data_IF_321672104937
#
_entry.id   IF_321672104937
#
_cell.length_a   1.000
_cell.length_b   1.000
_cell.length_c   1.000
_cell.angle_alpha   90.00
_cell.angle_beta   90.00
_cell.angle_gamma   90.00
#
_symmetry.space_group_name_H-M   'P 1'
#
loop_
_entity.id
_entity.type
_entity.pdbx_description
1 polymer ?
#
# COMPACT_ATOMS: atom_id res chain seq x y z
N UNK A 1 -21.71 -11.35 5.00
CA UNK A 1 -19.82 -11.21 4.14
C UNK A 1 -19.00 -11.46 5.42
N UNK A 2 -18.21 -12.80 4.96
CA UNK A 2 -17.18 -13.52 6.15
C UNK A 2 -15.75 -13.27 5.81
N UNK A 3 -15.80 -12.22 4.56
CA UNK A 3 -13.88 -12.39 3.86
C UNK A 3 -13.29 -10.87 4.63
N UNK A 4 -14.27 -10.03 4.04
CA UNK A 4 -13.36 -8.91 4.37
C UNK A 4 -13.60 -8.05 5.76
N UNK A 5 -12.39 -7.29 6.52
CA UNK A 5 -12.95 -6.39 7.67
C UNK A 5 -13.95 -5.45 7.48
N UNK A 6 -14.74 -5.18 8.63
CA UNK A 6 -15.60 -4.04 8.61
C UNK A 6 -15.36 -2.99 7.66
N UNK A 7 -14.60 -2.08 8.63
CA UNK A 7 -14.03 -1.32 7.60
C UNK A 7 -13.41 -0.91 6.02
N UNK A 8 -13.66 -2.19 5.17
CA UNK A 8 -13.57 -2.68 4.14
C UNK A 8 -14.63 -2.41 3.63
N UNK A 9 -15.48 -3.48 3.86
CA UNK A 9 -17.06 -3.49 3.54
C UNK A 9 -17.70 -1.96 3.79
N UNK A 10 -17.44 -0.92 5.00
CA UNK A 10 -18.02 -0.04 4.89
C UNK A 10 -17.86 1.03 3.67
N UNK A 11 -16.81 0.70 2.93
CA UNK A 11 -16.49 1.51 1.48
C UNK A 11 -17.84 1.17 0.26
N UNK A 12 -18.25 0.04 0.38
CA UNK A 12 -18.91 -0.38 -0.09
C UNK A 12 -20.39 -0.27 -0.20
N UNK A 13 -20.77 0.39 1.35
CA UNK A 13 -22.24 0.50 1.94
C UNK A 13 -22.32 1.64 2.34
N UNK A 14 -22.82 2.76 2.00
CA UNK A 14 -24.35 2.81 1.13
C UNK A 14 -23.68 3.02 -0.58
N UNK A 15 -22.40 2.79 -0.66
CA UNK A 15 -22.22 3.65 -2.20
C UNK A 15 -22.71 2.82 -2.93
N UNK A 16 -22.38 1.12 -3.23
CA UNK A 16 -23.05 -0.01 -3.94
C UNK A 16 -23.94 -0.67 -3.60
N UNK A 17 -24.24 -1.29 -2.28
CA UNK A 17 -24.68 -2.30 -1.71
C UNK A 17 -25.44 -1.62 -0.55
N UNK A 18 -26.90 -1.29 -1.00
CA UNK A 18 -27.83 -0.71 0.41
C UNK A 18 -27.53 -1.36 1.71
N UNK A 19 -27.53 -2.62 1.87
CA UNK A 19 -26.80 -3.11 3.45
C UNK A 19 -25.75 -4.68 3.06
N UNK A 20 -24.91 -4.58 4.11
CA UNK A 20 -23.95 -6.19 3.87
C UNK A 20 -23.87 -6.18 5.40
N UNK A 21 -24.05 -7.36 5.97
CA UNK A 21 -24.05 -8.22 7.11
C UNK A 21 -22.58 -8.42 7.06
N UNK A 22 -22.04 -8.00 8.67
CA UNK A 22 -21.38 -9.01 8.13
C UNK A 22 -20.76 -9.99 9.88
N UNK A 23 -20.03 -10.74 9.29
CA UNK A 23 -20.06 -12.31 10.19
C UNK A 23 -18.80 -12.15 11.05
N UNK A 24 -19.29 -12.66 12.65
CA UNK A 24 -18.44 -12.62 13.99
C UNK A 24 -16.97 -13.15 13.06
N UNK A 25 -16.10 -13.70 12.41
CA UNK A 25 -14.96 -13.78 11.95
C UNK A 25 -14.20 -12.93 11.33
N UNK A 26 -14.90 -11.74 10.96
CA UNK A 26 -14.27 -10.80 10.14
C UNK A 26 -13.66 -9.53 11.37
N UNK A 27 -14.00 -9.22 12.59
CA UNK A 27 -14.07 -8.82 13.62
C UNK A 27 -12.50 -8.97 14.44
N UNK A 28 -11.87 -10.39 14.05
CA UNK A 28 -11.22 -10.63 14.95
C UNK A 28 -9.78 -10.38 14.11
N UNK A 29 -9.76 -9.81 12.98
CA UNK A 29 -8.40 -9.42 12.13
C UNK A 29 -7.56 -8.70 12.81
N UNK A 30 -6.63 -8.89 12.92
CA UNK A 30 -5.27 -8.22 13.55
C UNK A 30 -4.85 -6.60 12.42
N UNK A 31 -4.91 -5.75 13.13
CA UNK A 31 -4.40 -4.26 12.33
C UNK A 31 -3.28 -4.79 11.49
N UNK A 32 -2.99 -3.81 10.33
CA UNK A 32 -1.97 -3.80 10.04
C UNK A 32 -0.91 -3.38 10.07
N UNK A 33 0.53 -3.91 9.99
CA UNK A 33 1.61 -3.90 10.83
C UNK A 33 2.15 -3.01 10.41
N UNK A 34 2.67 -1.52 11.21
CA UNK A 34 3.33 -0.57 10.60
C UNK A 34 3.01 0.37 9.86
N UNK A 35 1.29 0.19 9.90
CA UNK A 35 0.15 1.59 9.85
C UNK A 35 -0.53 1.56 10.94
N UNK A 36 -0.82 3.08 10.57
CA UNK A 36 -1.71 3.42 11.92
C UNK A 36 -3.66 3.51 11.59
N UNK A 37 -3.93 2.73 10.45
CA UNK A 37 -5.08 2.57 9.73
C UNK A 37 -5.38 1.40 8.70
N UNK A 38 -6.37 0.40 8.33
CA UNK A 38 -6.36 -0.49 8.22
C UNK A 38 -6.82 -0.44 6.80
N UNK A 39 -7.66 0.61 6.35
CA UNK A 39 -8.38 1.55 4.93
C UNK A 39 -7.43 2.74 5.05
N UNK A 40 -6.99 3.19 3.95
CA UNK A 40 -6.71 4.41 3.67
C UNK A 40 -6.69 4.86 2.33
N UNK A 41 -6.86 6.14 2.36
CA UNK A 41 -6.54 6.74 0.56
C UNK A 41 -6.23 7.93 0.74
N UNK A 42 -5.12 7.49 -0.26
CA UNK A 42 -3.83 8.83 -0.32
C UNK A 42 -4.55 9.66 -1.75
N UNK A 43 -4.94 10.65 -1.30
CA UNK A 43 -5.62 11.42 -2.16
C UNK A 43 -4.22 12.98 -2.64
N UNK A 44 -4.81 12.96 -4.02
CA UNK A 44 -3.24 14.00 -4.60
C UNK A 44 -3.89 14.71 -6.01
N UNK A 45 -2.98 15.38 -6.51
CA UNK A 45 -3.02 16.36 -7.48
C UNK A 45 -2.31 16.46 -8.77
N UNK A 46 -1.52 14.92 -8.35
CA UNK A 46 -0.67 15.14 -9.83
C UNK A 46 -1.31 14.54 -11.04
N UNK A 47 -0.70 14.89 -12.25
CA UNK A 47 -1.50 14.53 -13.49
C UNK A 47 -1.14 13.32 -14.10
N UNK A 48 -1.76 12.49 -14.82
CA UNK A 48 -1.33 11.50 -15.49
C UNK A 48 0.12 11.97 -16.03
N UNK A 49 0.44 10.58 -16.55
CA UNK A 49 1.09 10.69 -17.66
C UNK A 49 0.84 11.21 -19.39
N UNK A 50 1.61 11.75 -19.94
CA UNK A 50 0.92 11.68 -21.56
C UNK A 50 1.12 10.57 -21.82
N UNK A 51 0.02 10.42 -23.07
CA UNK A 51 -0.32 8.90 -24.12
C UNK A 51 0.70 9.15 -25.02
N UNK A 52 1.99 8.53 -25.27
CA UNK A 52 2.37 7.96 -26.96
C UNK A 52 1.18 7.01 -27.27
N UNK A 53 1.33 7.29 -28.78
CA UNK A 53 0.58 6.79 -29.29
C UNK A 53 0.01 5.15 -29.34
N UNK A 54 0.45 4.24 -28.64
CA UNK A 54 0.02 3.19 -28.32
C UNK A 54 0.09 2.70 -26.46
N UNK A 55 0.09 3.58 -25.78
CA UNK A 55 -0.04 3.28 -24.25
C UNK A 55 -1.23 3.68 -23.79
N UNK A 56 -1.93 2.66 -22.72
CA UNK A 56 -3.12 3.30 -21.83
C UNK A 56 -2.32 3.90 -20.75
N UNK A 57 -3.47 4.62 -19.85
CA UNK A 57 -3.05 5.61 -19.12
C UNK A 57 -2.27 5.18 -17.95
N UNK A 58 -1.26 6.18 -17.82
CA UNK A 58 -0.55 5.65 -16.56
C UNK A 58 -0.36 6.99 -15.64
N UNK A 59 0.44 6.61 -13.98
CA UNK A 59 0.67 7.83 -13.51
C UNK A 59 1.83 7.22 -12.56
N UNK A 60 3.32 8.03 -12.59
CA UNK A 60 4.08 7.70 -12.48
C UNK A 60 4.51 7.88 -10.63
N UNK A 61 3.92 8.99 -10.59
CA UNK A 61 3.36 9.43 -8.98
C UNK A 61 3.15 8.11 -8.06
N UNK A 62 1.68 7.23 -8.57
CA UNK A 62 1.07 6.57 -8.26
C UNK A 62 1.91 5.49 -7.95
N UNK A 63 2.63 5.12 -9.06
CA UNK A 63 3.34 3.58 -9.00
C UNK A 63 4.63 3.85 -8.19
N UNK A 64 5.21 5.01 -8.23
CA UNK A 64 6.23 5.01 -7.35
C UNK A 64 5.90 4.77 -5.87
N UNK A 65 4.91 5.59 -5.46
CA UNK A 65 3.73 5.34 -3.99
C UNK A 65 3.96 3.85 -3.48
N UNK A 66 2.91 3.34 -4.37
CA UNK A 66 2.49 2.22 -4.18
C UNK A 66 3.56 1.18 -4.15
N UNK A 67 4.31 0.97 -5.12
CA UNK A 67 5.50 0.25 -4.89
C UNK A 67 6.80 0.36 -3.91
N UNK A 68 6.73 1.69 -3.05
CA UNK A 68 7.66 2.00 -2.20
C UNK A 68 6.43 1.57 -0.97
N UNK A 69 5.46 1.84 -0.71
CA UNK A 69 4.60 1.26 0.14
C UNK A 69 4.62 -0.48 0.45
N UNK A 70 4.63 -1.08 -0.90
CA UNK A 70 4.65 -2.89 -1.01
C UNK A 70 6.08 -2.73 -0.45
N UNK A 71 6.93 -2.39 -0.32
CA UNK A 71 8.29 -2.42 0.34
C UNK A 71 7.83 -2.85 1.20
N UNK A 72 7.43 -1.65 2.00
CA UNK A 72 7.31 -1.25 3.44
C UNK A 72 6.47 -2.06 3.91
N UNK A 73 5.86 -2.93 3.56
CA UNK A 73 4.86 -3.52 4.08
C UNK A 73 5.95 -5.06 4.28
N UNK A 74 6.37 -5.25 2.89
CA UNK A 74 7.13 -6.67 2.72
C UNK A 74 8.52 -6.47 4.14
N UNK A 75 8.63 -5.45 4.58
CA UNK A 75 9.64 -5.25 5.02
C UNK A 75 9.00 -4.87 6.66
N UNK A 76 7.54 -4.82 7.02
CA UNK A 76 7.06 -5.36 7.83
C UNK A 76 6.42 -6.59 8.76
N UNK A 77 7.20 -7.51 7.46
CA UNK A 77 7.05 -8.98 8.15
C UNK A 77 5.91 -9.71 6.76
N UNK A 78 5.29 -8.95 6.02
CA UNK A 78 4.36 -9.49 5.14
C UNK A 78 4.91 -10.29 4.32
N UNK A 79 4.66 -11.23 3.63
CA UNK A 79 5.21 -12.24 2.30
C UNK A 79 4.71 -11.23 1.27
N UNK A 80 5.07 -11.16 0.16
CA UNK A 80 5.00 -10.79 -0.88
C UNK A 80 3.95 -11.55 -1.75
N UNK A 81 3.15 -12.61 -1.47
CA UNK A 81 2.19 -13.23 -1.60
C UNK A 81 0.90 -12.68 -1.25
N UNK A 82 0.88 -12.24 0.02
CA UNK A 82 0.06 -11.93 0.56
C UNK A 82 -0.39 -10.00 0.25
N UNK A 83 0.19 -9.63 -0.42
CA UNK A 83 0.03 -8.53 -0.80
C UNK A 83 -0.29 -8.31 -2.68
N UNK A 84 -0.93 -7.37 -3.16
CA UNK A 84 -1.67 -7.67 -4.52
C UNK A 84 -1.81 -6.02 -4.78
N UNK A 85 -0.92 -5.56 -5.67
CA UNK A 85 -0.76 -4.34 -6.54
C UNK A 85 -2.39 -4.45 -7.84
N UNK A 86 -3.26 -3.55 -7.47
CA UNK A 86 -4.29 -3.21 -8.52
C UNK A 86 -4.36 -2.23 -9.24
N UNK A 87 -4.08 -2.50 -10.68
CA UNK A 87 -4.86 -1.08 -11.71
C UNK A 87 -5.96 -1.31 -12.55
N UNK A 88 -6.68 -0.27 -12.77
CA UNK A 88 -7.47 -0.13 -13.99
C UNK A 88 -6.84 -0.13 -15.56
N UNK A 89 -5.91 0.39 -15.63
CA UNK A 89 -4.89 0.10 -16.84
C UNK A 89 -4.09 -0.66 -17.43
N UNK A 90 -3.62 -0.86 -17.91
CA UNK A 90 -2.84 -1.42 -18.76
C UNK A 90 -1.37 -0.69 -18.69
N UNK A 91 -1.39 0.68 -19.09
CA UNK A 91 -0.38 1.17 -19.02
C UNK A 91 0.30 1.74 -17.67
N UNK A 92 -0.27 1.77 -16.62
CA UNK A 92 -0.02 1.86 -14.79
C UNK A 92 0.74 0.11 -14.92
N UNK A 93 0.05 -0.53 -15.41
CA UNK A 93 0.42 -2.09 -14.94
C UNK A 93 1.80 -2.67 -15.59
N UNK A 94 1.90 -1.79 -16.83
CA UNK A 94 3.26 -1.77 -17.62
C UNK A 94 4.42 -1.27 -16.37
N UNK A 95 4.28 -0.12 -16.08
CA UNK A 95 4.67 1.13 -15.05
C UNK A 95 5.41 0.06 -14.07
N UNK A 96 4.02 -0.18 -13.23
CA UNK A 96 4.51 -1.19 -11.90
C UNK A 96 5.44 -2.45 -12.11
N UNK A 97 5.14 -3.30 -13.20
CA UNK A 97 5.71 -4.41 -13.85
C UNK A 97 7.30 -3.73 -13.92
N UNK A 98 7.62 -2.53 -14.53
CA UNK A 98 9.09 -2.36 -14.50
C UNK A 98 9.35 -1.62 -13.12
N UNK A 99 8.86 -1.05 -12.56
CA UNK A 99 9.75 -0.92 -10.84
C UNK A 99 9.75 -2.13 -10.26
N UNK A 100 9.25 -3.24 -10.46
CA UNK A 100 9.30 -4.66 -9.51
C UNK A 100 10.70 -5.27 -9.17
N UNK A 101 11.52 -5.33 -10.39
CA UNK A 101 12.82 -5.37 -10.37
C UNK A 101 14.12 -4.65 -9.69
N UNK A 102 13.43 -3.23 -9.42
CA UNK A 102 14.57 -2.73 -8.46
C UNK A 102 13.88 -3.13 -7.47
N UNK A 103 13.08 -3.52 -6.67
CA UNK A 103 12.51 -3.70 -5.12
C UNK A 103 12.75 -5.24 -4.78
N UNK A 104 14.03 -5.99 -4.99
CA UNK A 104 14.31 -7.27 -4.74
C UNK A 104 13.12 -7.72 -3.36
N UNK A 105 12.79 -7.13 -2.49
CA UNK A 105 12.15 -7.59 -1.28
C UNK A 105 10.46 -8.10 -2.02
N UNK A 106 10.40 -7.28 -2.84
CA UNK A 106 8.98 -7.29 -3.49
C UNK A 106 8.86 -8.36 -4.61
N UNK A 107 9.64 -9.85 -4.54
CA UNK A 107 9.87 -10.01 -5.90
C UNK A 107 8.52 -11.15 -5.84
N UNK A 108 8.44 -11.97 -6.42
CA UNK A 108 6.73 -12.60 -6.70
C UNK A 108 5.72 -12.32 -6.20
N UNK A 109 5.48 -10.58 -5.83
CA UNK A 109 4.42 -9.94 -5.39
C UNK A 109 3.81 -9.97 -6.90
N UNK A 110 2.11 -10.11 -6.57
CA UNK A 110 0.90 -10.07 -7.71
C UNK A 110 0.67 -9.00 -7.95
N UNK A 111 1.00 -8.18 -9.45
CA UNK A 111 0.94 -7.14 -9.75
C UNK A 111 -0.53 -7.43 -11.13
N UNK A 112 -2.27 -7.26 -11.01
CA UNK A 112 -2.70 -7.62 -11.82
C UNK A 112 -3.58 -5.56 -12.34
N UNK A 113 -4.54 -6.16 -13.35
CA UNK A 113 -5.50 -5.26 -13.73
C UNK A 113 -6.89 -5.86 -12.88
N UNK A 114 -7.67 -4.98 -12.32
CA UNK A 114 -8.87 -4.97 -11.59
C UNK A 114 -9.97 -5.90 -12.44
N UNK A 115 -9.64 -6.33 -13.85
CA UNK A 115 -10.57 -7.15 -14.45
C UNK A 115 -10.28 -8.34 -14.55
N UNK A 116 -9.17 -8.51 -14.52
CA UNK A 116 -8.41 -9.80 -14.22
C UNK A 116 -8.07 -10.88 -13.12
N UNK A 117 -8.60 -10.04 -11.98
CA UNK A 117 -8.25 -9.98 -10.48
C UNK A 117 -10.33 -10.55 -9.65
N UNK A 118 -11.17 -11.07 -11.04
CA UNK A 118 -12.50 -11.29 -10.56
C UNK A 118 -12.30 -12.50 -9.74
N UNK A 119 -12.88 -12.70 -8.49
CA UNK A 119 -13.27 -14.05 -7.71
C UNK A 119 -11.96 -14.28 -6.66
N UNK A 120 -11.14 -13.45 -6.48
CA UNK A 120 -9.20 -13.24 -5.87
C UNK A 120 -10.00 -12.36 -4.95
N UNK A 121 -8.97 -12.56 -4.34
CA UNK A 121 -8.39 -11.65 -2.42
C UNK A 121 -7.48 -11.84 -2.06
N UNK A 122 -7.05 -11.21 -1.65
CA UNK A 122 -5.38 -11.47 -0.44
C UNK A 122 -5.49 -10.18 0.60
N UNK A 123 -4.47 -10.82 1.23
CA UNK A 123 -4.80 -10.22 3.38
C UNK A 123 -4.45 -8.67 2.71
N UNK A 124 -3.79 -8.10 1.74
CA UNK A 124 -3.86 -6.66 1.73
C UNK A 124 -3.59 -6.31 0.43
N UNK A 125 -4.20 -5.69 -0.26
CA UNK A 125 -4.70 -5.10 -1.63
C UNK A 125 -4.20 -3.17 -1.85
N UNK A 126 -3.19 -2.90 -2.44
CA UNK A 126 -2.60 -1.31 -2.54
C UNK A 126 -3.47 -1.54 -4.50
N UNK A 127 -4.18 -0.29 -4.34
CA UNK A 127 -5.39 0.12 -5.42
C UNK A 127 -4.34 1.59 -5.93
N UNK A 128 -3.73 1.33 -7.70
CA UNK A 128 -3.85 2.81 -7.88
C UNK A 128 -4.93 3.07 -9.07
N UNK A 129 -5.51 4.63 -8.86
CA UNK A 129 -6.30 4.29 -9.73
C UNK A 129 -6.61 5.58 -10.86
N UNK A 130 -5.01 5.93 -11.48
CA UNK A 130 -4.40 6.61 -12.44
C UNK A 130 -4.72 7.99 -13.09
N UNK A 131 -6.30 8.10 -13.23
CA UNK A 131 -7.09 9.12 -13.74
C UNK A 131 -6.81 10.39 -12.97
N UNK A 132 -6.22 10.93 -13.36
CA UNK A 132 -5.75 12.59 -13.41
C UNK A 132 -5.51 13.93 -14.24
N UNK A 133 -6.53 14.48 -14.62
CA UNK A 133 -5.90 15.33 -16.17
C UNK A 133 -7.27 16.47 -15.95
N UNK A 134 -6.83 17.38 -16.55
CA UNK A 134 -7.42 18.52 -16.96
C UNK A 134 -8.95 19.03 -17.01
N UNK A 135 -8.99 17.57 -17.87
CA UNK A 135 -10.11 17.68 -18.50
C UNK A 135 -11.55 17.58 -17.74
N UNK A 136 -10.80 16.35 -16.32
CA UNK A 136 -11.80 15.69 -15.30
C UNK A 136 -12.10 14.40 -15.89
N UNK A 137 -11.77 13.80 -16.82
CA UNK A 137 -12.14 12.53 -17.22
C UNK A 137 -11.93 11.48 -16.08
N UNK A 138 -12.74 10.65 -15.82
CA UNK A 138 -12.37 9.63 -14.94
C UNK A 138 -12.51 8.14 -15.52
N UNK A 139 -13.05 7.95 -16.91
CA UNK A 139 -13.07 6.44 -17.60
C UNK A 139 -13.59 5.46 -16.94
N UNK A 140 -12.51 4.07 -16.74
CA UNK A 140 -12.84 3.15 -15.99
C UNK A 140 -13.56 3.21 -14.82
N UNK A 141 -13.28 4.64 -14.31
CA UNK A 141 -13.58 4.49 -13.04
C UNK A 141 -14.77 5.01 -12.80
N UNK A 142 -16.16 5.60 -13.89
CA UNK A 142 -17.61 5.71 -13.79
C UNK A 142 -18.13 4.41 -13.51
N UNK A 143 -17.48 3.45 -14.17
CA UNK A 143 -18.42 2.00 -14.20
C UNK A 143 -18.35 1.24 -12.46
N UNK A 144 -19.55 1.54 -12.14
CA UNK A 144 -19.62 0.65 -10.51
C UNK A 144 -19.50 -0.22 -10.40
N UNK A 145 -19.58 -1.22 -11.44
CA UNK A 145 -19.53 -3.12 -11.54
C UNK A 145 -18.05 -3.41 -10.95
N UNK A 146 -17.09 -2.31 -11.92
CA UNK A 146 -15.79 -2.17 -11.99
C UNK A 146 -15.06 -1.68 -10.76
N UNK A 147 -15.60 -0.93 -10.30
CA UNK A 147 -15.24 -0.30 -8.99
C UNK A 147 -15.30 -0.71 -7.97
N UNK A 148 -16.67 -1.48 -7.94
CA UNK A 148 -16.90 -2.48 -6.74
C UNK A 148 -15.87 -4.46 -6.90
N UNK A 149 -15.38 -4.59 -8.34
CA UNK A 149 -14.59 -5.26 -8.10
C UNK A 149 -13.49 -5.48 -7.27
N UNK A 150 -12.76 -3.89 -7.91
CA UNK A 150 -11.94 -3.93 -7.16
C UNK A 150 -11.84 -3.56 -5.68
N UNK A 151 -13.15 -2.39 -5.39
CA UNK A 151 -13.04 -2.51 -3.36
C UNK A 151 -13.06 -3.68 -2.43
N UNK A 152 -13.85 -4.88 -2.86
CA UNK A 152 -13.74 -5.92 -3.05
C UNK A 152 -12.92 -6.89 -2.28
N UNK A 153 -11.50 -6.79 -2.96
CA UNK A 153 -10.72 -7.80 -2.64
C UNK A 153 -9.65 -7.98 -1.61
N UNK A 154 -9.78 -6.87 -1.00
CA UNK A 154 -8.94 -6.62 0.25
C UNK A 154 -9.43 -7.52 1.68
N UNK A 155 -8.86 -8.58 2.62
CA UNK A 155 -9.12 -9.08 3.60
C UNK A 155 -8.90 -8.28 4.83
N UNK A 156 -7.75 -7.96 4.71
CA UNK A 156 -7.55 -7.11 5.93
C UNK A 156 -6.93 -5.88 5.75
N UNK A 157 -5.77 -5.79 5.00
CA UNK A 157 -5.60 -4.05 4.30
C UNK A 157 -5.69 -3.28 3.18
N UNK A 158 -6.65 -2.43 3.09
CA UNK A 158 -6.82 -1.57 1.71
C UNK A 158 -6.12 -0.26 1.47
N UNK A 159 -5.49 -0.11 0.78
CA UNK A 159 -4.60 1.11 0.53
C UNK A 159 -4.88 1.69 -1.13
N UNK A 160 -5.76 2.98 -0.84
CA UNK A 160 -5.78 3.57 -2.23
C UNK A 160 -4.67 4.55 -2.93
N UNK A 161 -4.58 5.12 -4.05
CA UNK A 161 -3.73 6.31 -3.92
C UNK A 161 -4.44 6.91 -5.84
N UNK A 162 -5.12 8.23 -5.70
CA UNK A 162 -5.69 8.73 -6.74
C UNK A 162 -6.07 10.48 -6.23
N UNK A 163 -6.44 10.67 -7.39
CA UNK A 163 -7.14 12.08 -7.26
C UNK A 163 -8.54 11.83 -7.12
N UNK A 164 -8.58 12.08 -5.77
CA UNK A 164 -10.12 11.83 -5.11
C UNK A 164 -11.26 13.17 -5.70
N UNK A 165 -10.34 14.17 -5.36
CA UNK A 165 -11.63 15.37 -5.78
C UNK A 165 -11.52 15.30 -7.25
N UNK A 166 -10.98 15.05 -8.86
CA UNK A 166 -11.62 14.52 -9.30
C UNK A 166 -12.49 13.38 -9.57
N UNK A 167 -12.48 12.64 -9.09
CA UNK A 167 -13.13 11.43 -8.93
C UNK A 167 -14.44 11.90 -8.46
N UNK A 168 -15.07 12.44 -7.37
CA UNK A 168 -16.22 12.68 -6.13
C UNK A 168 -16.63 14.06 -7.02
N UNK A 169 -15.86 14.70 -8.39
CA UNK A 169 -16.95 15.53 -8.69
C UNK A 169 -17.39 15.24 -9.75
N UNK A 170 -16.89 13.60 -10.79
CA UNK A 170 -17.94 13.34 -12.04
C UNK A 170 -18.29 12.27 -11.98
N UNK A 171 -18.10 11.51 -10.22
CA UNK A 171 -19.03 10.34 -10.08
C UNK A 171 -19.80 10.26 -8.60
N UNK A 172 -20.92 10.25 -8.69
CA UNK A 172 -21.98 10.33 -7.46
C UNK A 172 -21.25 8.87 -6.29
N UNK A 173 -20.75 7.40 -7.04
CA UNK A 173 -20.17 6.77 -6.43
C UNK A 173 -18.92 7.53 -5.23
N UNK A 174 -18.19 7.70 -6.06
CA UNK A 174 -16.88 8.54 -5.50
C UNK A 174 -17.36 9.86 -4.62
N UNK A 175 -17.94 10.21 -4.51
CA UNK A 175 -18.79 11.22 -4.15
C UNK A 175 -19.47 10.80 -2.18
N UNK A 176 -20.00 9.49 -2.38
CA UNK A 176 -20.35 8.83 -1.51
C UNK A 176 -18.99 8.24 -0.76
N UNK A 177 -18.24 7.66 -0.99
CA UNK A 177 -16.96 6.90 -0.58
C UNK A 177 -15.67 7.95 -0.28
N UNK A 178 -16.21 9.39 -0.95
CA UNK A 178 -14.58 10.58 -0.09
C UNK A 178 -15.87 10.71 1.20
N UNK A 179 -16.75 10.68 1.33
CA UNK A 179 -17.76 10.88 2.46
C UNK A 179 -17.56 10.04 3.64
N UNK A 180 -17.93 8.52 3.40
CA UNK A 180 -17.37 7.43 3.90
C UNK A 180 -16.02 7.56 4.19
N UNK A 181 -15.04 7.22 3.56
CA UNK A 181 -13.74 7.98 4.01
C UNK A 181 -13.35 9.23 5.15
N UNK A 182 -14.14 10.34 4.66
CA UNK A 182 -13.18 11.04 5.63
C UNK A 182 -14.03 10.96 6.84
N UNK A 183 -15.40 10.14 7.04
CA UNK A 183 -16.09 9.75 8.56
C UNK A 183 -15.08 8.88 9.09
N UNK A 184 -14.57 7.73 8.29
CA UNK A 184 -13.70 7.04 8.86
C UNK A 184 -11.87 8.03 9.77
N UNK A 185 -11.73 8.99 8.86
CA UNK A 185 -10.48 9.39 9.12
C UNK A 185 -9.32 9.24 8.19
N UNK A 186 -9.93 8.32 7.27
CA UNK A 186 -8.87 7.70 6.20
C UNK A 186 -8.46 7.84 5.07
N UNK A 187 -8.78 9.29 5.10
CA UNK A 187 -8.17 9.87 3.49
C UNK A 187 -7.35 11.10 3.65
N UNK A 188 -6.16 11.47 3.36
CA UNK A 188 -5.16 12.89 3.70
C UNK A 188 -4.52 12.79 1.99
N UNK A 189 -3.93 13.24 2.06
CA UNK A 189 -2.74 13.66 0.84
C UNK A 189 -1.24 12.89 1.82
N UNK A 190 -1.65 12.32 2.66
CA UNK A 190 -0.28 11.46 3.68
C UNK A 190 -0.97 10.70 4.41
N UNK A 191 0.04 9.51 4.48
CA UNK A 191 0.11 8.37 4.94
C UNK A 191 1.07 8.52 6.51
N UNK A 192 0.49 7.69 7.78
CA UNK A 192 1.37 7.38 8.57
C UNK A 192 1.74 6.04 8.85
N UNK A 193 2.84 6.59 8.81
CA UNK A 193 4.00 5.06 9.71
C UNK A 193 4.22 4.60 10.31
N UNK A 194 3.56 4.04 11.37
CA UNK A 194 4.48 3.52 12.64
C UNK A 194 5.84 2.40 12.65
N UNK A 195 6.56 3.02 13.62
CA UNK A 195 7.25 1.23 14.01
C UNK A 195 7.12 0.89 14.91
N UNK A 196 7.10 -0.77 14.57
CA UNK A 196 7.03 -1.78 15.52
C UNK A 196 7.60 -1.57 16.46
N UNK A 197 8.69 -1.86 16.58
CA UNK A 197 10.11 -1.25 17.57
C UNK A 197 9.65 0.01 17.96
N UNK A 198 9.27 1.41 17.83
CA UNK A 198 9.10 2.28 18.78
C UNK A 198 7.83 2.92 18.06
N UNK A 199 6.95 2.23 19.11
CA UNK A 199 5.37 2.56 18.69
C UNK A 199 5.31 4.11 18.93
N UNK A 200 5.79 5.21 19.48
CA UNK A 200 5.47 6.32 19.44
C UNK A 200 5.95 7.29 18.30
N UNK A 201 7.08 6.64 17.63
CA UNK A 201 7.54 6.66 16.34
C UNK A 201 6.23 7.05 14.98
N UNK A 202 5.44 7.87 14.80
CA UNK A 202 4.93 8.05 14.03
C UNK A 202 5.54 9.20 12.63
N UNK A 203 5.33 8.51 11.32
CA UNK A 203 6.03 9.25 10.81
C UNK A 203 4.99 9.85 9.10
N UNK A 204 4.95 10.87 9.19
CA UNK A 204 3.98 11.08 7.67
C UNK A 204 4.68 11.18 6.59
N UNK A 205 4.21 10.45 5.31
CA UNK A 205 4.70 10.45 4.14
C UNK A 205 3.72 10.70 3.18
N UNK A 206 4.22 11.02 2.08
CA UNK A 206 3.58 11.83 0.97
C UNK A 206 3.75 11.13 -0.41
N UNK A 207 5.16 11.04 -0.43
CA UNK A 207 5.78 10.52 -1.56
C UNK A 207 6.23 8.96 -1.45
N UNK A 208 6.75 8.14 -2.45
CA UNK A 208 7.20 6.85 -2.24
C UNK A 208 8.93 7.41 -2.10
N UNK A 209 9.31 8.36 -2.31
CA UNK A 209 10.86 9.28 -1.32
C UNK A 209 10.53 9.23 0.00
N UNK A 210 9.72 9.55 0.54
CA UNK A 210 9.31 9.82 1.56
C UNK A 210 9.27 8.19 2.74
N UNK A 211 8.47 7.68 2.30
CA UNK A 211 8.55 6.18 2.51
C UNK A 211 10.33 5.36 2.65
N UNK A 212 11.16 5.88 1.68
CA UNK A 212 11.85 5.30 1.81
C UNK A 212 13.06 6.09 2.86
N UNK A 213 12.79 7.38 2.61
CA UNK A 213 13.78 8.30 3.47
C UNK A 213 13.38 7.81 5.18
N UNK A 214 11.89 7.77 5.22
CA UNK A 214 11.49 7.52 6.87
C UNK A 214 11.72 6.18 7.13
N UNK A 215 11.77 5.01 6.22
CA UNK A 215 11.74 3.56 7.18
C UNK A 215 12.96 2.80 6.20
N UNK A 216 14.17 3.41 5.76
CA UNK A 216 14.75 2.40 5.11
C UNK A 216 14.93 1.37 5.06
N UNK A 217 15.23 0.61 6.43
CA UNK A 217 15.09 -0.89 6.76
C UNK A 217 13.85 -1.44 7.34
N UNK A 218 12.76 -0.82 7.14
CA UNK A 218 11.18 -1.50 7.43
C UNK A 218 11.13 -0.67 8.94
N UNK A 219 12.51 -0.47 9.52
CA UNK A 219 11.32 0.51 10.69
C UNK A 219 11.94 1.89 10.88
N UNK A 220 11.89 2.76 12.18
CA UNK A 220 12.33 4.36 11.87
C UNK A 220 13.57 4.71 11.60
N UNK A 221 14.08 6.18 11.53
CA UNK A 221 15.08 6.74 11.45
C UNK A 221 16.39 6.59 12.77
N UNK A 222 15.75 5.85 13.95
CA UNK A 222 16.65 5.62 14.70
C UNK A 222 17.86 4.49 13.95
N UNK A 223 18.83 4.20 14.62
CA UNK A 223 19.95 3.08 14.36
C UNK A 223 19.00 1.95 15.87
N UNK A 224 19.54 1.03 14.89
CA UNK A 224 19.70 -0.50 15.58
C UNK A 224 20.43 -0.57 16.77
N UNK A 225 19.87 -0.70 17.89
CA UNK A 225 20.74 -1.11 19.01
C UNK A 225 21.39 -2.40 19.40
N UNK A 226 20.71 -3.41 18.51
CA UNK A 226 20.88 -4.82 19.10
C UNK A 226 22.96 -5.39 18.91
N UNK A 227 23.47 -5.61 19.46
CA UNK A 227 25.18 -6.10 19.55
C UNK A 227 24.79 -7.65 19.24
N UNK A 228 26.28 -7.39 18.10
CA UNK A 228 25.44 -8.33 16.96
C UNK A 228 26.74 -10.01 18.17
N UNK A 229 25.83 -11.32 18.28
CA UNK A 229 26.42 -12.36 19.54
C UNK A 229 28.09 -12.32 18.19
N UNK A 230 27.78 -12.81 17.37
CA UNK A 230 28.95 -13.28 16.53
C UNK A 230 30.23 -12.42 16.55
N UNK A 231 29.91 -11.67 16.54
CA UNK A 231 31.49 -10.06 16.32
C UNK A 231 31.27 -9.53 17.57
N UNK A 232 30.25 -9.01 18.27
CA UNK A 232 30.86 -7.68 19.11
C UNK A 232 30.71 -6.39 19.09
N UNK A 233 30.04 -6.09 17.18
CA UNK A 233 29.60 -5.06 16.72
C UNK A 233 27.75 -4.78 16.93
N UNK A 234 27.83 -3.54 17.19
CA UNK A 234 26.19 -2.72 16.68
C UNK A 234 25.95 -3.37 14.97
N UNK A 235 24.43 -3.51 15.14
CA UNK A 235 23.99 -3.37 13.56
C UNK A 235 24.39 -2.17 13.45
N UNK A 236 24.38 -2.20 12.03
CA UNK A 236 24.59 -0.78 10.89
C UNK A 236 23.56 -0.71 10.59
N UNK A 237 22.15 -1.21 10.53
CA UNK A 237 21.20 -0.83 9.57
C UNK A 237 20.28 -0.13 10.72
N UNK A 238 19.78 0.84 10.20
CA UNK A 238 18.78 1.47 10.71
C UNK A 238 17.61 0.33 11.29
N UNK A 239 17.17 1.01 12.21
CA UNK A 239 15.36 0.36 13.16
C UNK A 239 15.05 -0.80 11.88
N UNK A 240 14.78 -1.87 12.11
CA UNK A 240 13.96 -3.01 11.00
C UNK A 240 13.44 -3.95 12.07
N UNK A 241 12.72 -4.64 11.09
CA UNK A 241 11.53 -5.43 11.83
C UNK A 241 11.96 -6.59 11.21
N UNK A 242 12.18 -7.00 10.03
CA UNK A 242 12.95 -8.49 9.82
C UNK A 242 14.10 -9.27 10.22
N UNK A 243 14.52 -9.82 10.97
CA UNK A 243 15.82 -10.55 11.14
C UNK A 243 15.58 -9.72 12.14
N UNK A 244 14.57 -9.29 13.64
CA UNK A 244 14.97 -8.85 14.69
C UNK A 244 16.40 -9.44 15.26
N UNK A 245 16.09 -10.85 15.62
CA UNK A 245 17.61 -11.65 16.05
C UNK A 245 18.83 -11.46 15.57
N UNK A 246 19.19 -10.87 14.79
CA UNK A 246 20.45 -10.84 13.64
C UNK A 246 20.80 -11.72 13.16
N UNK A 247 19.67 -13.21 13.38
CA UNK A 247 20.22 -14.81 12.97
C UNK A 247 21.35 -14.74 11.53
N UNK A 248 20.25 -13.55 10.15
CA UNK A 248 20.85 -13.47 9.27
C UNK A 248 21.71 -12.52 8.38
N UNK A 249 21.99 -11.58 9.26
CA UNK A 249 22.70 -10.15 9.43
C UNK A 249 23.77 -10.68 9.37
N UNK A 250 24.58 -10.26 8.42
CA UNK A 250 26.61 -10.05 8.22
C UNK A 250 26.77 -9.07 8.45
N UNK A 251 27.91 -9.09 9.56
CA UNK A 251 28.33 -7.23 10.18
C UNK A 251 29.34 -7.26 8.88
N UNK A 252 29.29 -5.91 8.24
CA UNK A 252 30.29 -5.50 7.03
C UNK A 252 31.23 -4.95 7.67
N UNK A 253 32.06 -4.93 8.76
CA UNK A 253 32.45 -4.14 9.40
C UNK A 253 34.04 -5.11 10.07
N UNK A 254 35.52 -5.12 9.76
CA UNK A 254 36.40 -5.84 10.08
C UNK A 254 35.89 -6.39 11.51
N UNK A 255 35.88 -7.85 11.42
CA UNK A 255 36.40 -7.91 12.81
C UNK A 255 37.70 -8.66 13.49
N UNK A 256 38.00 -8.29 14.64
CA UNK A 256 39.56 -8.82 15.18
C UNK A 256 39.35 -10.42 15.34
N UNK A 257 37.87 -10.79 15.96
CA UNK A 257 37.86 -11.79 16.43
C UNK A 257 37.36 -13.13 15.64
N UNK A 258 38.79 -14.06 15.59
CA UNK A 258 38.33 -14.96 14.62
C UNK A 258 37.06 -15.82 15.16
N UNK A 259 36.50 -15.55 13.45
CA UNK A 259 35.33 -16.70 13.60
C UNK A 259 35.74 -18.03 13.37
N UNK A 260 35.34 -18.52 14.89
CA UNK A 260 35.66 -20.40 14.97
C UNK A 260 33.91 -20.93 14.54
#
# INVERSE_FOLDING_TARGET
>A
QHRMRPEVSKLLVPAIYPSLLNADNVFDRPDINGLTSNVFFISHGHLQNPIDDDKSHSNEHEAKFIMQLARYLVLQGYSPLEITVLTPYFGQLSLLKKELPHIPECTGMRISIVDNYQGEENEIILLSLVRSNKEGNIGFLKTENRVCVALSRARCGFYMIGNLDQLSSRSKLWTKMKQTLTEMNSVSDELTLRCQNHPDNLRRVRTGKDILFQSPDGGCREKCSVILTRCGHLCQLWCHVQDSGHEDYRCPLPCERTCG
#
